data_IF_707089147097
#
_entry.id   IF_707089147097
#
_cell.length_a   1.000
_cell.length_b   1.000
_cell.length_c   1.000
_cell.angle_alpha   90.00
_cell.angle_beta   90.00
_cell.angle_gamma   90.00
#
_symmetry.space_group_name_H-M   'P 1'
#
loop_
_entity.id
_entity.type
_entity.pdbx_description
1 polymer ?
#
# COMPACT_ATOMS: atom_id res chain seq x y z
N UNK A 1 9.12 -22.62 -12.05
CA UNK A 1 8.75 -21.86 -11.15
C UNK A 1 9.04 -20.16 -11.32
N UNK A 2 8.04 -19.16 -10.73
CA UNK A 2 7.93 -17.88 -11.60
C UNK A 2 7.65 -16.75 -10.32
N UNK A 3 8.04 -15.79 -10.56
CA UNK A 3 6.86 -14.62 -10.45
C UNK A 3 6.58 -14.16 -10.93
N UNK A 4 5.21 -13.16 -10.41
CA UNK A 4 4.74 -12.52 -11.51
C UNK A 4 4.33 -11.08 -10.43
N UNK A 5 4.89 -9.81 -11.50
CA UNK A 5 5.18 -8.97 -11.26
C UNK A 5 3.55 -7.84 -11.88
N UNK A 6 2.85 -6.99 -11.09
CA UNK A 6 1.91 -5.86 -11.65
C UNK A 6 2.77 -4.54 -11.86
N UNK A 7 2.85 -4.29 -12.68
CA UNK A 7 3.13 -2.74 -12.60
C UNK A 7 2.13 -2.06 -13.01
N UNK A 8 1.92 -0.78 -11.92
CA UNK A 8 0.76 0.19 -12.50
C UNK A 8 1.40 1.86 -12.42
N UNK A 9 0.85 2.22 -13.63
CA UNK A 9 0.90 3.71 -13.26
C UNK A 9 -0.41 4.88 -13.32
N UNK A 10 -0.43 6.28 -12.88
CA UNK A 10 -1.20 6.96 -12.72
C UNK A 10 -1.00 7.80 -14.49
N UNK A 11 0.26 7.72 -15.16
CA UNK A 11 0.14 8.08 -16.78
C UNK A 11 0.13 6.45 -17.57
N UNK A 12 -0.37 6.58 -18.86
CA UNK A 12 -0.18 5.54 -19.78
C UNK A 12 1.00 5.30 -20.34
N UNK A 13 1.49 3.76 -19.68
CA UNK A 13 2.42 3.70 -20.53
C UNK A 13 2.87 2.96 -21.80
N UNK A 14 3.82 3.68 -22.54
CA UNK A 14 3.99 3.23 -24.06
C UNK A 14 4.92 2.13 -24.23
N UNK A 15 5.44 2.27 -25.35
CA UNK A 15 5.99 1.31 -26.00
C UNK A 15 7.32 1.47 -25.05
N UNK A 16 8.24 2.55 -24.49
CA UNK A 16 9.30 3.03 -24.23
C UNK A 16 9.60 2.23 -22.78
N UNK A 17 8.17 2.49 -21.90
CA UNK A 17 8.43 1.63 -20.74
C UNK A 17 8.54 0.01 -21.05
N UNK A 18 8.15 -0.77 -21.79
CA UNK A 18 8.60 -2.44 -22.03
C UNK A 18 9.97 -2.14 -22.78
N UNK A 19 10.62 -1.45 -23.42
CA UNK A 19 11.81 -1.26 -23.67
C UNK A 19 12.85 -1.37 -22.53
N UNK A 20 12.61 -0.49 -21.81
CA UNK A 20 13.42 -0.27 -20.57
C UNK A 20 13.55 -1.08 -19.65
N UNK A 21 11.99 -2.43 -19.91
CA UNK A 21 12.20 -3.54 -18.34
C UNK A 21 12.78 -4.62 -19.66
N UNK A 22 12.57 -4.35 -20.81
CA UNK A 22 13.79 -5.20 -21.67
C UNK A 22 15.24 -5.31 -21.79
N UNK A 23 15.59 -3.82 -21.40
CA UNK A 23 16.73 -3.70 -21.49
C UNK A 23 17.52 -3.83 -19.79
N UNK A 24 17.16 -3.88 -19.13
CA UNK A 24 16.95 -4.30 -17.45
C UNK A 24 17.61 -5.90 -17.04
N UNK A 25 17.01 -6.36 -18.30
CA UNK A 25 17.01 -8.15 -18.28
C UNK A 25 17.44 -8.76 -19.68
N UNK A 26 18.70 -8.27 -20.07
CA UNK A 26 19.21 -8.45 -21.52
C UNK A 26 19.52 -10.01 -22.19
N UNK A 27 20.00 -10.89 -20.49
CA UNK A 27 20.36 -12.11 -20.56
C UNK A 27 19.35 -13.20 -20.56
N UNK A 28 17.99 -12.25 -20.52
CA UNK A 28 16.80 -14.01 -19.71
C UNK A 28 16.29 -13.70 -20.49
N UNK A 29 15.90 -15.14 -21.44
CA UNK A 29 15.27 -15.80 -22.85
C UNK A 29 13.71 -15.55 -22.10
N UNK A 30 13.76 -15.89 -20.59
CA UNK A 30 12.26 -16.08 -19.82
C UNK A 30 11.44 -15.20 -19.36
N UNK A 31 11.57 -13.67 -19.67
CA UNK A 31 10.91 -13.15 -19.22
C UNK A 31 9.83 -12.71 -20.45
N UNK A 32 8.42 -12.60 -19.69
CA UNK A 32 7.36 -11.90 -21.08
C UNK A 32 6.66 -11.10 -19.96
N UNK A 33 6.60 -9.95 -20.46
CA UNK A 33 6.03 -8.88 -20.52
C UNK A 33 4.75 -8.45 -20.85
N UNK A 34 3.94 -8.46 -20.67
CA UNK A 34 2.51 -8.57 -21.20
C UNK A 34 1.31 -6.84 -20.89
N UNK A 35 1.17 -6.12 -21.58
CA UNK A 35 0.29 -4.89 -21.44
C UNK A 35 -0.84 -5.35 -21.13
N UNK A 36 -1.54 -5.40 -19.74
CA UNK A 36 -2.73 -5.60 -19.32
C UNK A 36 -3.93 -4.83 -19.82
N UNK A 37 -3.67 -3.48 -19.88
CA UNK A 37 -4.44 -2.16 -20.13
C UNK A 37 -3.22 -0.81 -20.71
N UNK A 38 -3.86 0.20 -20.72
CA UNK A 38 -3.27 1.21 -21.04
C UNK A 38 -2.41 1.85 -19.76
N UNK A 39 -2.42 1.16 -18.41
CA UNK A 39 -2.19 1.98 -17.54
C UNK A 39 -1.39 0.51 -16.31
N UNK A 40 -1.23 -0.71 -17.02
CA UNK A 40 -0.77 -1.55 -16.37
C UNK A 40 -0.28 -2.76 -17.31
N UNK A 41 1.31 -3.13 -16.92
CA UNK A 41 2.02 -4.21 -17.71
C UNK A 41 2.13 -5.35 -16.51
N UNK A 42 1.49 -6.68 -17.12
CA UNK A 42 2.24 -7.88 -16.27
C UNK A 42 3.62 -7.96 -16.18
N UNK A 43 4.65 -8.82 -15.98
CA UNK A 43 5.63 -9.54 -16.07
C UNK A 43 6.10 -10.33 -15.05
N UNK A 44 5.97 -11.87 -16.40
CA UNK A 44 6.82 -13.10 -15.25
C UNK A 44 7.88 -13.12 -15.41
N UNK A 45 8.62 -13.30 -14.52
CA UNK A 45 9.85 -13.50 -14.06
C UNK A 45 10.63 -14.71 -13.73
N UNK A 46 11.25 -15.45 -14.37
CA UNK A 46 11.85 -17.10 -13.56
C UNK A 46 12.04 -16.65 -12.37
N UNK A 47 12.06 -17.95 -11.67
CA UNK A 47 12.91 -17.57 -10.10
C UNK A 47 13.84 -18.27 -10.85
N UNK A 48 15.10 -18.06 -10.18
CA UNK A 48 16.36 -18.07 -10.01
C UNK A 48 16.45 -19.50 -8.54
N UNK A 49 17.54 -19.91 -9.06
CA UNK A 49 18.19 -21.14 -7.86
C UNK A 49 18.86 -20.25 -6.61
N UNK A 50 18.05 -20.51 -5.45
CA UNK A 50 18.52 -19.28 -4.38
C UNK A 50 18.17 -18.36 -4.05
N UNK A 51 17.57 -17.77 -5.30
CA UNK A 51 16.29 -16.45 -5.11
C UNK A 51 15.63 -16.26 -3.61
N UNK A 52 16.01 -15.55 -2.88
CA UNK A 52 14.98 -15.23 -1.64
C UNK A 52 13.61 -13.92 -2.02
N UNK A 53 13.49 -13.71 -0.98
CA UNK A 53 11.88 -13.04 -0.72
C UNK A 53 13.06 -11.37 -0.84
N UNK A 54 13.95 -11.37 -0.27
CA UNK A 54 14.41 -10.19 -0.19
C UNK A 54 14.86 -9.65 -1.95
N UNK A 55 15.93 -10.78 -2.49
CA UNK A 55 16.21 -10.47 -3.85
C UNK A 55 14.97 -9.89 -4.59
N UNK A 56 13.50 -10.71 -4.67
CA UNK A 56 12.41 -9.99 -5.29
C UNK A 56 12.13 -8.98 -5.42
N UNK A 57 11.77 -8.23 -3.58
CA UNK A 57 11.39 -6.94 -3.37
C UNK A 57 12.59 -5.96 -4.22
N UNK A 58 14.11 -6.22 -4.24
CA UNK A 58 14.94 -4.97 -4.36
C UNK A 58 14.73 -4.97 -6.19
N UNK A 59 14.33 -6.24 -6.31
CA UNK A 59 14.55 -6.29 -8.24
C UNK A 59 13.02 -5.41 -8.43
N UNK A 60 11.84 -5.50 -7.45
CA UNK A 60 10.90 -4.40 -7.41
C UNK A 60 11.58 -2.97 -7.19
N UNK A 61 12.06 -2.74 -6.49
CA UNK A 61 12.69 -1.40 -6.33
C UNK A 61 13.65 -1.19 -7.42
N UNK A 62 14.41 -2.15 -8.14
CA UNK A 62 15.57 -1.44 -9.02
C UNK A 62 14.30 -1.16 -10.62
N UNK A 63 13.03 -2.07 -10.25
CA UNK A 63 12.59 -1.91 -11.97
C UNK A 63 12.09 -0.26 -11.48
N UNK A 64 11.61 -0.01 -10.33
CA UNK A 64 10.60 1.16 -10.04
C UNK A 64 11.61 2.72 -10.69
N UNK A 65 13.10 2.13 -10.06
CA UNK A 65 14.19 3.26 -9.91
C UNK A 65 14.42 3.48 -11.56
N UNK A 66 14.86 2.34 -12.08
CA UNK A 66 15.46 2.31 -13.89
C UNK A 66 13.83 3.11 -14.74
N UNK A 67 12.87 2.67 -14.17
CA UNK A 67 11.26 3.17 -15.21
C UNK A 67 11.31 5.44 -15.11
N UNK A 68 11.73 5.28 -13.47
CA UNK A 68 11.78 6.68 -13.31
C UNK A 68 12.69 7.37 -13.47
N UNK A 69 13.72 6.64 -13.95
CA UNK A 69 14.80 7.65 -14.62
C UNK A 69 15.31 7.20 -16.14
N UNK A 70 14.94 6.19 -16.75
CA UNK A 70 15.17 6.03 -17.98
C UNK A 70 13.89 6.40 -18.92
N UNK A 71 12.31 6.14 -18.15
CA UNK A 71 11.14 5.85 -19.00
C UNK A 71 10.40 7.31 -18.08
N UNK A 72 10.76 8.12 -17.25
CA UNK A 72 10.47 9.38 -16.48
C UNK A 72 8.58 8.78 -16.13
N UNK A 73 8.66 7.27 -15.68
CA UNK A 73 7.63 7.00 -15.37
C UNK A 73 7.44 6.61 -14.10
N UNK A 74 6.76 7.18 -13.44
CA UNK A 74 6.53 6.43 -12.04
C UNK A 74 5.70 5.64 -11.74
N UNK A 75 5.65 4.30 -11.30
CA UNK A 75 5.23 3.15 -11.31
C UNK A 75 4.79 2.42 -10.10
N UNK A 76 4.06 1.69 -9.40
CA UNK A 76 3.58 0.91 -8.40
C UNK A 76 3.63 -0.25 -8.48
N UNK A 77 4.26 -1.71 -7.73
CA UNK A 77 4.46 -3.14 -8.29
C UNK A 77 4.19 -3.47 -6.93
N UNK A 78 2.96 -4.39 -7.24
CA UNK A 78 2.78 -5.83 -6.70
C UNK A 78 3.47 -6.90 -6.77
N UNK A 79 4.02 -8.11 -6.54
CA UNK A 79 3.95 -9.03 -6.69
C UNK A 79 3.65 -10.04 -6.30
N UNK A 80 3.29 -11.44 -6.98
CA UNK A 80 2.99 -13.02 -6.31
C UNK A 80 4.26 -13.30 -5.09
N UNK A 81 3.50 -14.33 -4.00
CA UNK A 81 4.64 -15.54 -3.86
C UNK A 81 5.18 -15.78 -5.54
N UNK A 82 5.57 -17.68 -5.25
CA UNK A 82 6.80 -18.03 -6.10
C UNK A 82 4.89 -19.06 -6.56
N UNK A 83 4.86 -18.79 -7.90
CA UNK A 83 4.09 -19.55 -8.62
C UNK A 83 5.14 -20.95 -9.07
N UNK A 84 4.74 -22.20 -8.74
CA UNK A 84 5.89 -23.55 -9.01
C UNK A 84 4.94 -23.84 -10.45
N UNK A 85 3.98 -23.10 -10.96
CA UNK A 85 3.95 -23.79 -12.14
C UNK A 85 2.71 -23.09 -13.14
N UNK A 86 2.22 -22.83 -14.13
CA UNK A 86 1.24 -22.59 -15.17
C UNK A 86 -0.55 -22.11 -14.28
N UNK A 87 -0.37 -23.42 -14.08
CA UNK A 87 -1.47 -23.61 -13.56
C UNK A 87 -2.43 -22.96 -12.46
N UNK A 88 -1.74 -22.53 -11.49
CA UNK A 88 -1.06 -21.65 -10.84
C UNK A 88 -1.51 -19.90 -10.80
N UNK A 89 -1.16 -19.63 -12.01
CA UNK A 89 -1.30 -17.90 -12.80
C UNK A 89 -2.61 -17.18 -12.67
N UNK A 90 -3.01 -17.84 -13.31
CA UNK A 90 -4.76 -17.32 -12.45
C UNK A 90 -5.45 -16.52 -11.32
N UNK A 91 -5.01 -17.63 -10.50
CA UNK A 91 -4.57 -17.49 -8.88
C UNK A 91 -4.11 -16.69 -8.28
N UNK A 92 -2.00 -16.35 -8.97
CA UNK A 92 -1.51 -15.57 -8.27
C UNK A 92 -1.89 -14.31 -9.11
N UNK A 93 -2.14 -14.18 -10.12
CA UNK A 93 -2.99 -12.40 -10.85
C UNK A 93 -3.68 -11.97 -10.18
N UNK A 94 -4.65 -12.97 -9.49
CA UNK A 94 -5.46 -12.62 -9.00
C UNK A 94 -5.32 -12.16 -7.15
N UNK A 95 -4.39 -12.71 -6.73
CA UNK A 95 -3.52 -12.43 -5.69
C UNK A 95 -2.71 -11.04 -5.92
N UNK A 96 -1.97 -10.81 -6.94
CA UNK A 96 -1.14 -9.68 -6.81
C UNK A 96 -2.28 -8.72 -7.41
N UNK A 97 -2.84 -8.67 -7.98
CA UNK A 97 -3.87 -7.19 -8.46
C UNK A 97 -4.64 -6.99 -7.26
N UNK A 98 -5.15 -7.36 -6.12
CA UNK A 98 -5.58 -7.02 -5.12
C UNK A 98 -4.49 -6.61 -4.21
N UNK A 99 -3.01 -7.41 -4.32
CA UNK A 99 -1.84 -6.93 -3.24
C UNK A 99 -1.74 -5.48 -3.81
N UNK A 100 -1.73 -5.33 -4.95
CA UNK A 100 -1.63 -3.90 -6.05
C UNK A 100 -2.66 -2.66 -5.33
N UNK A 101 -3.87 -3.45 -5.45
CA UNK A 101 -5.31 -2.70 -4.62
C UNK A 101 -5.00 -2.38 -3.44
N UNK A 102 -4.92 -2.95 -2.70
CA UNK A 102 -5.00 -2.82 -1.32
C UNK A 102 -3.63 -2.70 -0.56
N UNK A 103 -2.81 -2.14 -1.55
CA UNK A 103 -1.47 -1.66 -1.11
C UNK A 103 -1.32 0.07 -1.30
N UNK A 104 -1.84 -0.19 -2.27
CA UNK A 104 -2.61 1.87 -2.84
C UNK A 104 -3.09 2.17 -1.64
N UNK A 105 -4.56 1.29 -1.51
CA UNK A 105 -5.37 1.56 -0.49
C UNK A 105 -4.79 2.35 1.38
N UNK A 106 -3.85 1.15 1.48
CA UNK A 106 -3.23 1.07 2.75
C UNK A 106 -2.22 1.68 3.12
N UNK A 107 -1.57 1.25 2.05
CA UNK A 107 0.01 1.69 2.56
C UNK A 107 0.46 2.61 0.95
N UNK A 108 -0.26 4.25 0.77
CA UNK A 108 0.37 4.84 0.13
C UNK A 108 1.41 5.45 -0.60
N UNK A 109 2.56 5.34 1.11
CA UNK A 109 3.61 5.29 0.99
C UNK A 109 4.29 4.84 0.47
N UNK A 110 4.01 3.56 0.37
CA UNK A 110 5.05 2.62 -0.40
C UNK A 110 4.48 2.71 -1.94
N UNK A 111 5.92 1.99 -2.50
CA UNK A 111 5.51 1.83 -4.10
C UNK A 111 5.64 0.32 -4.46
N UNK A 112 6.27 -0.66 -3.54
CA UNK A 112 6.13 -2.13 -3.57
C UNK A 112 5.04 -2.56 -2.54
N UNK A 113 4.41 -3.76 -3.30
CA UNK A 113 3.20 -4.65 -2.84
C UNK A 113 3.19 -6.00 -2.71
N UNK A 114 4.25 -6.54 -2.28
CA UNK A 114 4.13 -7.93 -1.89
C UNK A 114 3.19 -8.85 -1.14
N UNK A 115 2.35 -9.72 -1.61
CA UNK A 115 1.44 -10.17 -1.70
C UNK A 115 0.99 -10.96 -0.30
N UNK A 116 2.22 -11.84 -0.26
CA UNK A 116 2.57 -12.18 1.22
C UNK A 116 2.84 -11.18 2.67
N UNK A 117 2.90 -9.80 2.53
CA UNK A 117 3.37 -8.68 3.52
C UNK A 117 2.32 -7.52 3.73
N UNK A 118 0.81 -7.96 3.08
CA UNK A 118 -0.40 -7.24 2.97
C UNK A 118 -0.72 -6.76 4.59
N UNK A 119 -0.34 -7.33 5.35
CA UNK A 119 -1.26 -7.59 6.61
C UNK A 119 -2.69 -7.59 6.81
N UNK A 120 -2.85 -6.88 7.95
CA UNK A 120 -4.09 -6.78 7.93
C UNK A 120 -5.02 -5.99 7.12
N UNK A 121 -4.23 -5.22 6.02
CA UNK A 121 -4.99 -4.78 5.03
C UNK A 121 -6.05 -5.31 3.72
N UNK A 122 -5.15 -7.04 4.06
CA UNK A 122 -5.91 -7.94 3.04
C UNK A 122 -7.25 -7.99 3.91
N UNK A 123 -7.28 -7.96 4.90
CA UNK A 123 -8.16 -8.36 6.21
C UNK A 123 -9.55 -7.52 6.09
N UNK A 124 -9.40 -6.18 6.05
CA UNK A 124 -9.93 -5.50 5.58
C UNK A 124 -11.02 -5.53 4.69
N UNK A 125 -9.96 -5.35 3.44
CA UNK A 125 -10.53 -5.74 2.57
C UNK A 125 -11.80 -6.49 2.24
N UNK A 126 -11.69 -7.54 3.02
CA UNK A 126 -12.63 -8.35 2.56
C UNK A 126 -13.74 -8.34 3.68
N UNK A 127 -13.83 -7.18 4.52
CA UNK A 127 -14.96 -7.15 5.29
C UNK A 127 -16.36 -6.53 4.52
N UNK A 128 -17.67 -6.57 4.93
CA UNK A 128 -18.60 -6.54 4.09
C UNK A 128 -19.08 -4.61 4.90
N UNK A 129 -18.95 -3.84 3.71
CA UNK A 129 -19.21 -2.15 4.29
C UNK A 129 -19.78 -2.26 5.34
N UNK A 130 -21.27 -2.69 5.71
CA UNK A 130 -21.79 -2.79 6.55
C UNK A 130 -21.56 -3.08 7.84
N UNK A 131 -20.32 -3.59 8.27
CA UNK A 131 -19.84 -3.86 9.06
C UNK A 131 -18.69 -2.97 9.47
N UNK A 132 -17.98 -2.09 8.36
CA UNK A 132 -17.20 -1.44 8.97
C UNK A 132 -17.94 0.35 8.68
N UNK A 133 -19.31 0.29 8.19
CA UNK A 133 -19.91 1.57 8.45
C UNK A 133 -20.13 1.35 9.98
N UNK A 134 -20.52 0.58 10.33
CA UNK A 134 -21.12 0.70 11.76
C UNK A 134 -19.97 0.55 12.73
N UNK A 135 -18.50 0.04 12.60
CA UNK A 135 -17.43 -0.06 13.40
C UNK A 135 -16.92 1.51 13.44
N UNK A 136 -16.97 2.52 11.97
CA UNK A 136 -16.83 3.78 12.06
C UNK A 136 -18.01 4.38 12.96
N UNK A 137 -18.64 4.15 13.16
CA UNK A 137 -20.06 4.82 14.09
C UNK A 137 -19.92 4.60 15.07
N UNK A 138 -19.08 3.68 16.05
CA UNK A 138 -19.33 3.18 17.21
C UNK A 138 -17.41 4.52 17.85
N UNK A 139 -16.61 4.11 16.90
CA UNK A 139 -15.76 5.03 17.45
C UNK A 139 -15.90 6.46 17.21
N UNK A 140 -16.71 7.00 15.80
CA UNK A 140 -16.59 7.99 15.73
C UNK A 140 -17.85 8.93 16.01
N UNK A 141 -19.23 8.26 16.13
CA UNK A 141 -20.47 8.71 16.06
C UNK A 141 -20.79 8.97 14.67
N UNK A 142 -22.00 10.30 14.95
CA UNK A 142 -21.81 11.34 13.83
C UNK A 142 -20.81 11.84 13.69
N UNK A 143 -20.04 12.22 13.72
CA UNK A 143 -18.11 12.69 13.41
C UNK A 143 -17.76 12.44 12.47
N UNK A 144 -17.96 12.28 11.07
CA UNK A 144 -17.12 12.28 9.44
C UNK A 144 -15.82 12.51 9.72
N UNK A 145 -15.02 11.80 9.25
CA UNK A 145 -13.56 12.28 9.05
C UNK A 145 -13.29 13.67 9.19
N UNK A 146 -14.07 14.34 8.28
CA UNK A 146 -13.90 16.09 8.46
C UNK A 146 -13.74 16.85 9.67
N UNK A 147 -13.60 15.89 10.57
CA UNK A 147 -13.76 17.00 12.20
C UNK A 147 -12.19 16.49 12.37
N UNK A 148 -11.36 15.71 12.11
CA UNK A 148 -10.00 15.40 12.06
C UNK A 148 -9.27 15.87 11.16
N UNK A 149 -8.63 17.00 11.35
CA UNK A 149 -7.58 17.81 10.15
C UNK A 149 -6.54 17.04 9.75
N UNK A 150 -6.09 17.39 8.77
CA UNK A 150 -5.79 16.44 8.03
C UNK A 150 -3.96 16.80 8.43
N UNK A 151 -3.60 17.46 9.43
CA UNK A 151 -2.32 17.93 10.04
C UNK A 151 -2.31 16.77 11.24
N UNK A 152 -3.45 17.15 12.04
CA UNK A 152 -3.56 15.98 12.97
C UNK A 152 -3.63 14.49 12.47
N UNK A 153 -4.14 13.86 11.47
CA UNK A 153 -3.72 13.02 10.90
C UNK A 153 -2.30 12.58 10.11
N UNK A 154 -1.76 12.99 9.72
CA UNK A 154 -0.35 13.19 9.64
C UNK A 154 0.31 12.95 10.47
N UNK A 155 0.03 13.85 11.86
CA UNK A 155 1.09 13.71 12.49
C UNK A 155 0.71 12.00 13.54
N UNK A 156 -0.82 11.73 13.72
CA UNK A 156 -0.67 10.51 13.95
C UNK A 156 -0.43 8.86 12.94
N UNK A 157 -0.30 9.05 11.80
CA UNK A 157 0.54 8.25 10.71
C UNK A 157 1.63 8.35 11.11
N UNK A 158 2.07 9.56 11.27
CA UNK A 158 4.01 9.75 11.93
C UNK A 158 3.96 8.89 13.36
N UNK A 159 3.06 8.99 14.05
CA UNK A 159 3.59 8.67 15.59
C UNK A 159 3.56 7.22 15.45
N UNK A 160 2.30 6.56 14.34
CA UNK A 160 2.42 5.00 14.48
C UNK A 160 3.45 4.45 13.91
N UNK A 161 4.06 5.47 12.96
CA UNK A 161 5.11 4.37 11.76
C UNK A 161 6.60 4.84 13.16
N UNK A 162 6.84 5.59 14.57
CA UNK A 162 7.21 5.89 15.22
C UNK A 162 7.42 4.57 16.63
N UNK A 163 6.38 3.61 16.48
CA UNK A 163 6.13 2.54 16.96
C UNK A 163 5.60 3.42 18.83
N UNK A 164 4.49 4.30 18.79
CA UNK A 164 4.31 5.23 19.73
C UNK A 164 4.68 6.33 20.38
N UNK A 165 5.99 6.81 19.72
CA UNK A 165 7.28 7.25 20.33
C UNK A 165 7.46 8.84 20.26
N UNK A 166 6.27 9.70 21.36
CA UNK A 166 6.51 11.03 21.51
C UNK A 166 7.45 11.87 21.05
N UNK A 167 8.56 11.41 21.59
CA UNK A 167 9.80 12.46 21.25
C UNK A 167 10.68 12.23 20.03
N UNK A 168 10.57 11.01 19.39
CA UNK A 168 11.17 10.64 18.09
C UNK A 168 9.96 11.24 16.99
N UNK A 169 8.97 11.51 17.18
CA UNK A 169 8.04 11.91 16.32
C UNK A 169 7.92 13.10 16.15
N UNK A 170 7.75 13.89 17.48
CA UNK A 170 8.22 15.06 17.60
C UNK A 170 8.89 15.97 17.12
N UNK A 171 10.25 15.26 17.25
CA UNK A 171 11.50 15.61 16.11
C UNK A 171 11.28 15.14 14.96
N UNK A 172 10.83 14.31 14.36
CA UNK A 172 10.42 14.22 12.75
C UNK A 172 9.80 15.17 12.17
N UNK A 173 9.00 15.77 12.83
CA UNK A 173 7.44 16.99 12.07
C UNK A 173 7.98 17.97 12.72
N UNK A 174 9.21 18.52 13.01
CA UNK A 174 10.22 19.46 13.84
C UNK A 174 9.27 20.34 14.68
N UNK A 175 8.00 19.48 15.68
CA UNK A 175 7.11 20.36 16.38
C UNK A 175 7.41 19.99 17.87
N UNK A 176 7.03 20.90 18.80
CA UNK A 176 7.47 20.61 19.99
C UNK A 176 6.70 19.26 20.97
N UNK A 177 7.24 18.84 21.75
CA UNK A 177 6.73 17.15 22.12
C UNK A 177 4.99 17.78 22.43
N UNK A 178 4.57 19.03 23.32
CA UNK A 178 3.75 19.65 23.84
C UNK A 178 2.81 19.33 22.70
N UNK A 179 2.76 20.24 21.62
CA UNK A 179 1.90 20.43 20.56
C UNK A 179 1.36 18.76 19.98
N UNK A 180 2.37 17.56 20.17
CA UNK A 180 1.77 16.04 19.50
C UNK A 180 0.80 15.61 20.94
N UNK A 181 1.09 15.77 21.88
CA UNK A 181 0.07 15.18 22.93
C UNK A 181 -0.81 16.39 22.90
N UNK A 182 -0.99 17.42 23.10
CA UNK A 182 -2.37 17.88 22.65
C UNK A 182 -3.06 17.60 21.91
N UNK A 183 -2.78 17.80 20.51
CA UNK A 183 -2.87 16.37 19.17
C UNK A 183 -3.45 15.25 19.58
N UNK A 184 -3.00 14.49 20.12
CA UNK A 184 -3.56 13.41 20.94
C UNK A 184 -4.24 13.36 21.85
N UNK A 185 -4.31 14.06 22.71
CA UNK A 185 -5.43 14.50 23.83
C UNK A 185 -6.76 14.74 23.47
N UNK A 186 -6.63 15.78 21.95
CA UNK A 186 -7.90 16.05 21.37
C UNK A 186 -8.67 14.87 20.43
N UNK A 187 -7.87 14.38 20.00
CA UNK A 187 -8.38 12.77 19.41
C UNK A 187 -8.91 11.94 20.91
N UNK A 188 -8.24 11.84 21.56
CA UNK A 188 -8.52 10.58 22.86
C UNK A 188 -10.13 11.44 23.41
N UNK A 189 -10.46 12.89 23.71
CA UNK A 189 -11.28 13.68 24.03
C UNK A 189 -12.65 13.19 22.71
N UNK A 190 -12.47 12.90 21.91
CA UNK A 190 -13.55 13.30 20.56
C UNK A 190 -13.91 11.24 20.74
N UNK A 191 -12.89 10.61 20.43
CA UNK A 191 -13.05 9.14 20.27
C UNK A 191 -13.02 8.39 21.30
N UNK A 192 -12.70 8.56 22.66
CA UNK A 192 -12.35 7.90 24.23
C UNK A 192 -11.30 7.13 23.86
N UNK A 193 -10.44 7.09 22.64
CA UNK A 193 -9.03 6.53 22.30
C UNK A 193 -8.16 7.36 22.49
N UNK A 194 -6.96 6.44 24.01
CA UNK A 194 -5.74 7.42 24.28
C UNK A 194 -4.76 6.33 23.20
N UNK A 195 -3.86 7.31 21.51
CA UNK A 195 -3.39 6.35 21.29
C UNK A 195 -1.95 6.47 21.54
N UNK A 196 -1.99 6.60 22.99
CA UNK A 196 -0.52 6.19 23.64
C UNK A 196 -0.42 4.84 24.10
N UNK A 197 -1.97 4.53 24.08
CA UNK A 197 -2.06 2.72 24.65
C UNK A 197 -1.93 1.99 23.28
N UNK A 198 -1.36 0.99 23.23
CA UNK A 198 -1.34 0.10 21.93
C UNK A 198 -2.83 -0.78 21.64
N UNK A 199 -3.44 -0.80 22.40
CA UNK A 199 -5.16 -1.14 22.04
C UNK A 199 -5.64 -0.28 21.49
N UNK A 200 -5.74 1.06 22.21
CA UNK A 200 -6.55 1.97 21.48
C UNK A 200 -6.31 2.67 20.26
N UNK A 201 -4.80 2.68 19.87
CA UNK A 201 -3.43 2.91 18.86
C UNK A 201 -4.34 2.25 17.59
N UNK A 202 -4.13 0.91 17.71
CA UNK A 202 -4.43 -0.10 16.93
C UNK A 202 -5.94 0.09 16.68
N UNK A 203 -7.27 0.09 17.59
CA UNK A 203 -8.25 0.28 17.23
C UNK A 203 -8.26 1.43 16.38
N UNK A 204 -8.28 2.60 16.91
CA UNK A 204 -7.85 3.77 16.06
C UNK A 204 -7.25 3.92 14.59
N UNK A 205 -6.19 3.12 13.98
CA UNK A 205 -5.28 2.89 13.31
C UNK A 205 -6.45 1.95 12.09
N UNK A 206 -7.42 0.86 12.74
CA UNK A 206 -7.96 0.16 12.17
C UNK A 206 -9.17 1.48 11.27
N UNK A 207 -9.23 2.00 12.78
CA UNK A 207 -10.82 2.54 12.07
C UNK A 207 -10.49 3.29 10.94
N UNK A 208 -9.34 4.48 11.06
CA UNK A 208 -8.57 5.24 9.75
C UNK A 208 -8.33 4.29 8.30
N UNK A 209 -8.06 2.83 8.83
CA UNK A 209 -8.17 2.24 7.18
C UNK A 209 -9.19 1.97 6.53
N UNK A 210 -9.97 1.85 7.42
CA UNK A 210 -11.64 1.32 7.18
C UNK A 210 -12.18 2.45 6.14
N UNK A 211 -11.99 3.48 6.82
CA UNK A 211 -12.75 5.01 6.69
C UNK A 211 -12.05 5.54 4.86
N UNK A 212 -10.70 4.79 4.96
CA UNK A 212 -10.09 5.32 3.58
C UNK A 212 -10.55 4.31 2.82
N UNK A 213 -10.66 2.81 3.21
CA UNK A 213 -11.42 2.37 2.08
C UNK A 213 -12.24 2.58 1.70
N UNK A 214 -13.61 2.83 2.38
CA UNK A 214 -15.09 3.08 2.30
C UNK A 214 -15.04 4.66 1.29
N UNK A 215 -14.30 5.14 1.84
CA UNK A 215 -13.86 7.15 0.92
C UNK A 215 -13.35 6.50 -0.32
N UNK A 216 -12.43 5.73 -0.88
CA UNK A 216 -12.30 5.25 -2.23
C UNK A 216 -13.33 4.86 -3.17
N UNK A 217 -13.85 3.36 -2.10
CA UNK A 217 -14.77 2.81 -3.60
C UNK A 217 -16.17 3.75 -3.58
N UNK A 218 -16.38 4.62 -2.33
CA UNK A 218 -17.09 5.59 -3.39
C UNK A 218 -16.89 6.91 -4.20
N UNK A 219 -15.45 6.84 -4.13
CA UNK A 219 -14.70 7.44 -5.43
C UNK A 219 -15.38 6.88 -6.64
N UNK A 220 -14.74 5.66 -6.90
CA UNK A 220 -14.80 4.43 -7.75
C UNK A 220 -16.25 4.46 -8.56
N UNK A 221 -17.23 4.40 -7.50
CA UNK A 221 -18.75 4.27 -7.58
C UNK A 221 -19.51 5.00 -8.45
N UNK A 222 -18.74 6.69 -8.66
CA UNK A 222 -19.07 7.75 -9.25
C UNK A 222 -18.50 8.39 -10.54
N UNK A 223 -17.64 6.89 -11.09
CA UNK A 223 -16.53 7.32 -12.15
C UNK A 223 -17.29 6.36 -13.40
#
# INVERSE_FOLDING_TARGET
>A
PRYLFLLESSKKMDETVTEVLKQLFPFQEKIYIVPVNEFQLAMLYPAKDGCTSEDIHDLAHTMIDTLSMEALTHVQIAYSDLIPDLHALPSAYKQTALALRVGKLFYSEQSVFPFNKLGIGRLLHELPEKLCEDFLFEIFGDITSEHLDKDTLAAIDKFFQNNLNIAETARQLHMHRNTLIYRLEQVEKRTGLDLRQFEDAMTFKIAIMILNYLQSERNVSHE
#
